data_IF_720002797804
#
_entry.id   IF_720002797804
#
_cell.length_a   1.000
_cell.length_b   1.000
_cell.length_c   1.000
_cell.angle_alpha   90.00
_cell.angle_beta   90.00
_cell.angle_gamma   90.00
#
_symmetry.space_group_name_H-M   'P 1'
#
loop_
_entity.id
_entity.type
_entity.pdbx_description
1 polymer ?
#
# COMPACT_ATOMS: atom_id res chain seq x y z
N UNK A 1 41.85 17.83 8.26
CA UNK A 1 40.77 16.56 8.40
C UNK A 1 39.18 17.43 8.04
N UNK A 2 38.90 17.45 7.33
CA UNK A 2 37.19 17.98 6.98
C UNK A 2 36.65 16.93 7.01
N UNK A 3 35.62 17.23 7.75
CA UNK A 3 34.25 15.74 8.06
C UNK A 3 33.49 16.63 7.31
N UNK A 4 33.07 16.15 6.42
CA UNK A 4 31.75 16.44 5.08
C UNK A 4 30.61 15.65 5.87
N UNK A 5 29.81 16.38 6.64
CA UNK A 5 28.59 15.83 6.76
C UNK A 5 27.25 15.43 5.95
N UNK A 6 27.82 14.40 5.41
CA UNK A 6 26.26 14.15 4.35
C UNK A 6 24.80 14.16 4.87
N UNK A 7 24.18 15.33 4.95
CA UNK A 7 22.65 15.57 5.46
C UNK A 7 21.69 13.86 4.35
N UNK A 8 21.46 13.18 4.60
CA UNK A 8 20.38 12.69 4.44
C UNK A 8 19.69 13.48 4.30
N UNK A 9 18.82 14.26 3.69
CA UNK A 9 17.63 14.97 3.51
C UNK A 9 16.66 13.81 3.50
N UNK A 10 16.05 12.83 4.33
CA UNK A 10 14.74 12.06 3.92
C UNK A 10 13.59 13.00 3.84
N UNK A 11 13.31 13.41 2.23
CA UNK A 11 11.87 14.36 1.83
C UNK A 11 10.83 13.37 1.94
N UNK A 12 9.97 13.94 3.03
CA UNK A 12 8.92 13.11 3.31
C UNK A 12 8.39 14.26 1.88
N UNK A 13 7.65 12.64 0.84
CA UNK A 13 7.03 12.68 -0.50
C UNK A 13 5.96 14.25 -0.15
N UNK A 14 6.36 14.93 -1.07
CA UNK A 14 5.60 16.07 -1.69
C UNK A 14 4.01 15.59 -1.77
N UNK A 15 3.10 15.68 -1.03
CA UNK A 15 1.90 15.08 -1.71
C UNK A 15 1.09 16.09 -3.06
N UNK A 16 1.25 15.00 -4.49
CA UNK A 16 0.64 15.23 -5.48
C UNK A 16 1.52 15.00 -6.36
N UNK A 17 2.97 14.87 -6.39
CA UNK A 17 4.12 14.77 -7.24
C UNK A 17 3.94 13.10 -8.06
N UNK A 18 3.59 12.03 -7.45
CA UNK A 18 3.83 10.77 -7.59
C UNK A 18 2.29 10.48 -8.57
N UNK A 19 1.99 10.83 -9.81
CA UNK A 19 0.95 9.73 -10.36
C UNK A 19 1.48 9.18 -11.35
N UNK A 20 0.89 7.81 -11.41
CA UNK A 20 0.94 6.83 -11.77
C UNK A 20 0.34 7.11 -13.41
N UNK A 21 1.52 6.79 -14.05
CA UNK A 21 1.47 6.14 -15.93
C UNK A 21 0.83 4.77 -16.40
N UNK A 22 1.75 4.18 -15.59
CA UNK A 22 1.52 2.99 -16.09
C UNK A 22 2.30 2.17 -15.30
N UNK A 23 1.68 1.01 -14.17
CA UNK A 23 2.21 0.43 -13.27
C UNK A 23 1.62 -1.30 -13.48
N UNK A 24 2.48 -1.91 -13.95
CA UNK A 24 2.43 -3.48 -14.29
C UNK A 24 2.38 -3.86 -13.21
N UNK A 25 1.16 -5.03 -12.95
CA UNK A 25 1.58 -5.57 -12.18
C UNK A 25 2.42 -6.99 -11.55
N UNK A 26 2.96 -7.20 -10.79
CA UNK A 26 3.90 -8.34 -10.65
C UNK A 26 3.49 -9.71 -11.17
N UNK A 27 4.45 -10.64 -11.71
CA UNK A 27 3.69 -11.97 -12.34
C UNK A 27 3.67 -12.41 -10.59
N UNK A 28 2.46 -13.11 -10.21
CA UNK A 28 2.33 -14.47 -9.35
C UNK A 28 3.18 -15.39 -9.92
N UNK A 29 4.30 -16.10 -9.27
CA UNK A 29 5.17 -17.19 -9.72
C UNK A 29 4.10 -18.49 -9.50
N UNK A 30 4.17 -19.09 -10.33
CA UNK A 30 3.10 -20.42 -10.72
C UNK A 30 3.27 -21.59 -9.42
N UNK A 31 4.06 -21.90 -8.73
CA UNK A 31 4.39 -22.57 -7.86
C UNK A 31 4.00 -21.91 -6.35
N UNK A 32 3.39 -20.91 -5.92
CA UNK A 32 2.92 -19.94 -5.20
C UNK A 32 1.50 -19.96 -5.28
N UNK A 33 1.00 -20.00 -6.19
CA UNK A 33 -0.17 -19.93 -7.40
C UNK A 33 -0.72 -21.64 -7.19
N UNK A 34 0.04 -22.62 -7.09
CA UNK A 34 -0.13 -23.57 -6.81
C UNK A 34 -0.40 -24.18 -5.84
N UNK A 35 0.35 -23.65 -4.72
CA UNK A 35 0.52 -23.78 -3.42
C UNK A 35 -0.63 -23.04 -2.57
N UNK A 36 -1.55 -22.18 -3.08
CA UNK A 36 -2.32 -21.39 -2.37
C UNK A 36 -1.82 -20.30 -1.55
N UNK A 37 -0.56 -19.97 -1.70
CA UNK A 37 0.93 -19.21 -0.64
C UNK A 37 0.17 -17.85 -0.97
N UNK A 38 -0.74 -16.96 0.03
CA UNK A 38 -0.48 -15.85 0.17
C UNK A 38 0.89 -15.60 0.52
N UNK A 39 1.15 -14.09 -0.13
CA UNK A 39 2.42 -13.64 0.36
C UNK A 39 2.42 -12.17 0.58
N UNK A 40 3.15 -11.51 1.29
CA UNK A 40 3.83 -9.63 1.05
C UNK A 40 4.99 -9.59 0.29
N UNK A 41 5.14 -8.48 -0.07
CA UNK A 41 6.24 -7.66 0.07
C UNK A 41 6.17 -6.11 0.03
N UNK A 42 7.68 -5.63 0.77
CA UNK A 42 7.77 -4.25 0.88
C UNK A 42 9.13 -3.88 0.05
N UNK A 43 8.90 -2.78 -0.60
CA UNK A 43 9.49 -2.44 -1.24
C UNK A 43 9.33 -0.44 -0.89
N UNK A 44 11.06 -0.56 -1.19
CA UNK A 44 11.26 1.10 -1.45
C UNK A 44 11.80 1.02 -2.94
N UNK A 45 10.51 2.86 -3.43
CA UNK A 45 10.94 2.82 -4.58
C UNK A 45 11.56 4.24 -4.80
N UNK A 46 12.87 4.73 -5.50
CA UNK A 46 12.82 5.77 -5.64
C UNK A 46 12.57 6.08 -7.32
N UNK A 47 12.36 7.00 -7.24
CA UNK A 47 11.01 7.84 -8.82
C UNK A 47 12.07 8.72 -9.42
N UNK A 48 12.51 9.40 -10.14
CA UNK A 48 13.30 10.74 -10.78
C UNK A 48 12.14 11.65 -10.65
N UNK A 49 12.33 13.06 -11.02
CA UNK A 49 11.56 14.09 -12.44
C UNK A 49 10.99 13.56 -13.27
N UNK A 50 11.67 12.73 -14.29
CA UNK A 50 11.57 12.18 -15.27
C UNK A 50 9.87 11.52 -15.59
N UNK A 51 9.89 10.73 -13.92
CA UNK A 51 8.95 9.92 -13.50
C UNK A 51 9.23 8.22 -13.73
N UNK A 52 10.44 8.52 -13.74
CA UNK A 52 11.31 6.79 -14.15
C UNK A 52 11.64 6.33 -13.00
N UNK A 53 11.30 5.19 -12.12
CA UNK A 53 11.72 4.27 -11.40
C UNK A 53 13.21 4.00 -11.53
N UNK A 54 14.18 4.92 -10.59
CA UNK A 54 15.67 4.75 -10.29
C UNK A 54 16.31 3.78 -9.94
N UNK A 55 15.08 3.22 -8.67
CA UNK A 55 15.89 2.01 -7.44
C UNK A 55 14.45 1.61 -7.05
N UNK A 56 14.33 0.16 -7.12
CA UNK A 56 14.07 -0.77 -6.02
C UNK A 56 14.71 -1.54 -5.09
N UNK A 57 14.18 -1.69 -4.05
CA UNK A 57 15.15 -2.31 -3.12
C UNK A 57 13.79 -2.81 -2.37
N UNK A 58 14.11 -4.05 -1.96
CA UNK A 58 12.74 -5.24 -1.33
C UNK A 58 13.22 -5.10 0.16
N UNK A 59 12.70 -4.35 0.83
CA UNK A 59 12.60 -4.44 2.55
C UNK A 59 12.30 -5.65 3.34
N UNK A 60 11.43 -6.14 2.98
CA UNK A 60 10.73 -6.88 3.03
C UNK A 60 9.91 -8.06 2.07
N UNK A 61 10.05 -9.33 2.36
CA UNK A 61 9.13 -10.30 1.43
C UNK A 61 8.88 -11.54 2.19
N UNK A 62 7.78 -12.25 2.24
CA UNK A 62 7.42 -13.42 2.98
C UNK A 62 7.99 -14.74 2.20
N UNK A 63 8.53 -14.63 1.10
CA UNK A 63 9.18 -15.46 -0.08
C UNK A 63 10.10 -14.83 -1.23
N UNK A 64 11.12 -15.45 -1.43
CA UNK A 64 12.08 -14.98 -2.22
C UNK A 64 11.59 -14.67 -3.84
N UNK A 65 10.84 -15.58 -4.13
CA UNK A 65 10.23 -15.60 -5.81
C UNK A 65 8.94 -14.36 -5.60
N UNK A 66 8.51 -13.92 -4.49
CA UNK A 66 7.67 -12.54 -4.46
C UNK A 66 8.26 -11.38 -4.36
N UNK A 67 9.12 -11.74 -4.10
CA UNK A 67 10.32 -10.75 -3.92
C UNK A 67 10.95 -10.43 -5.21
N UNK A 68 11.19 -11.38 -6.08
CA UNK A 68 12.12 -11.19 -7.24
C UNK A 68 10.35 -10.82 -8.56
N UNK A 69 9.71 -11.51 -8.35
CA UNK A 69 8.38 -10.70 -9.14
C UNK A 69 8.27 -9.45 -8.78
N UNK A 70 7.87 -8.87 -7.43
CA UNK A 70 7.67 -7.50 -7.30
C UNK A 70 9.09 -6.55 -7.66
N UNK A 71 10.02 -7.05 -7.52
CA UNK A 71 11.35 -5.87 -8.21
C UNK A 71 11.27 -6.21 -9.45
N UNK A 72 10.63 -6.85 -10.14
CA UNK A 72 10.40 -6.85 -11.67
C UNK A 72 9.50 -6.14 -12.08
N UNK A 73 8.31 -5.80 -11.67
CA UNK A 73 6.97 -5.21 -11.73
C UNK A 73 7.38 -3.80 -11.33
N UNK A 74 7.65 -3.69 -10.44
CA UNK A 74 7.84 -2.18 -9.10
C UNK A 74 9.00 -1.70 -10.86
N UNK A 75 10.25 -1.44 -10.98
CA UNK A 75 11.38 -1.33 -12.07
C UNK A 75 10.82 -0.52 -13.16
N UNK A 76 9.53 -1.21 -13.37
CA UNK A 76 8.84 -1.18 -14.82
C UNK A 76 7.74 0.03 -14.96
N UNK A 77 7.73 0.43 -13.44
CA UNK A 77 6.20 1.37 -13.17
C UNK A 77 7.24 2.56 -13.70
N UNK A 78 6.28 3.79 -13.92
CA UNK A 78 6.05 5.25 -14.71
C UNK A 78 5.46 5.90 -14.19
N UNK A 79 5.95 7.57 -13.66
CA UNK A 79 5.18 8.26 -13.31
C UNK A 79 5.16 9.58 -14.18
N UNK A 80 4.05 10.12 -13.82
CA UNK A 80 3.66 11.25 -14.63
C UNK A 80 4.98 12.41 -14.45
N UNK A 81 5.85 12.80 -15.18
CA UNK A 81 7.64 13.76 -15.21
C UNK A 81 6.91 15.22 -14.52
N UNK A 82 7.19 15.28 -13.10
CA UNK A 82 7.58 16.85 -12.60
C UNK A 82 8.63 17.68 -12.91
N UNK A 83 9.22 17.58 -14.17
CA UNK A 83 10.32 18.45 -14.24
C UNK A 83 9.65 19.81 -14.68
N UNK A 84 10.92 20.66 -14.01
CA UNK A 84 10.61 22.29 -14.21
C UNK A 84 8.96 22.74 -12.84
N UNK A 85 8.65 22.25 -12.35
CA UNK A 85 7.82 22.64 -11.19
C UNK A 85 9.08 22.97 -9.79
N UNK A 86 8.11 24.39 -9.64
CA UNK A 86 9.48 25.06 -8.83
C UNK A 86 9.52 24.09 -7.55
N UNK A 87 10.55 24.06 -6.57
CA UNK A 87 10.58 23.49 -5.41
C UNK A 87 10.37 22.33 -5.92
N UNK A 88 10.19 21.36 -6.45
CA UNK A 88 10.00 20.13 -6.75
C UNK A 88 10.86 19.01 -6.33
N UNK A 89 11.14 18.26 -5.52
CA UNK A 89 12.64 17.41 -5.70
C UNK A 89 13.49 16.62 -6.78
N UNK A 90 14.16 16.52 -7.05
CA UNK A 90 14.93 16.02 -8.37
C UNK A 90 14.36 14.02 -7.83
N UNK A 91 14.40 13.96 -6.73
CA UNK A 91 13.69 12.36 -6.61
C UNK A 91 12.82 12.01 -5.47
N UNK A 92 12.14 11.42 -5.39
CA UNK A 92 11.23 11.22 -4.50
C UNK A 92 11.48 9.55 -4.00
N UNK A 93 11.73 9.11 -3.02
CA UNK A 93 11.28 7.82 -2.23
C UNK A 93 10.79 7.61 -1.13
N UNK A 94 9.68 6.39 -1.56
CA UNK A 94 8.39 5.97 -0.95
C UNK A 94 8.72 4.52 -0.96
N UNK A 95 7.69 4.01 0.61
CA UNK A 95 7.62 2.67 0.76
C UNK A 95 6.44 2.30 0.70
N UNK A 96 6.38 1.08 -0.78
CA UNK A 96 5.14 0.26 -1.16
C UNK A 96 5.00 -1.16 -0.65
N UNK A 97 3.46 -1.62 -0.18
CA UNK A 97 3.18 -2.59 0.15
C UNK A 97 2.90 -3.10 -1.45
N UNK A 98 3.15 -4.54 -1.89
CA UNK A 98 2.40 -6.00 -2.65
C UNK A 98 2.68 -6.72 -1.99
N UNK A 99 1.16 -7.20 -2.29
CA UNK A 99 -0.07 -8.48 -1.66
C UNK A 99 -0.13 -9.48 -2.53
N UNK A 100 0.62 -10.46 -2.49
CA UNK A 100 0.41 -11.52 -3.66
C UNK A 100 -1.02 -12.45 -2.84
N UNK A 101 -1.84 -12.38 -3.28
CA UNK A 101 -3.72 -13.69 -2.58
C UNK A 101 -3.50 -14.68 -3.12
N UNK A 102 -4.39 -15.56 -3.49
CA UNK A 102 -4.25 -16.73 -3.75
C UNK A 102 -5.11 -16.61 -4.88
N UNK A 103 -5.69 -15.38 -5.23
CA UNK A 103 -6.87 -15.52 -6.68
C UNK A 103 -6.26 -13.87 -7.39
N UNK A 104 -4.99 -13.69 -7.17
CA UNK A 104 -4.79 -12.21 -7.69
C UNK A 104 -3.86 -11.62 -6.99
N UNK A 105 -3.00 -10.72 -7.90
CA UNK A 105 -2.54 -9.41 -7.13
C UNK A 105 -3.32 -8.27 -6.48
N UNK A 106 -3.13 -8.29 -5.27
CA UNK A 106 -3.80 -6.70 -4.97
C UNK A 106 -2.08 -6.17 -5.07
N UNK A 107 -2.14 -5.45 -6.06
CA UNK A 107 -0.82 -4.16 -6.00
C UNK A 107 -1.70 -3.19 -5.30
N UNK A 108 -0.50 -2.13 -4.36
CA UNK A 108 -1.18 -1.07 -3.95
C UNK A 108 -0.58 0.11 -4.74
N UNK A 109 -1.13 1.18 -4.74
CA UNK A 109 -0.67 2.64 -5.40
C UNK A 109 -0.47 3.25 -3.92
N UNK A 110 0.78 3.80 -4.01
CA UNK A 110 0.91 4.19 -2.39
C UNK A 110 0.04 5.59 -2.08
N UNK A 111 -0.23 5.84 -3.68
CA UNK A 111 -1.41 7.62 -2.54
C UNK A 111 -2.87 6.94 -2.66
N UNK A 112 -3.10 5.91 -3.64
CA UNK A 112 -4.91 5.42 -3.49
C UNK A 112 -4.92 3.86 -3.30
N UNK A 113 -4.25 3.45 -2.80
CA UNK A 113 -4.48 1.69 -2.55
C UNK A 113 -5.25 1.19 -2.87
N UNK A 114 -5.59 0.96 -4.14
CA UNK A 114 -6.39 0.75 -4.53
C UNK A 114 -7.48 -0.82 -4.82
N UNK A 115 -6.31 -1.80 -4.52
CA UNK A 115 -6.24 -3.15 -3.78
C UNK A 115 -6.80 -3.41 -2.71
N UNK A 116 -6.75 -2.46 -2.06
CA UNK A 116 -6.90 -3.16 -0.17
C UNK A 116 -8.45 -3.17 0.15
N UNK A 117 -9.02 -2.96 -0.57
CA UNK A 117 -10.42 -3.03 0.15
C UNK A 117 -10.64 -4.67 -0.69
N UNK A 118 -10.31 -4.83 -1.95
CA UNK A 118 -10.24 -6.20 -2.35
C UNK A 118 -9.66 -8.04 -1.49
N UNK A 119 -8.33 -7.13 -0.85
CA UNK A 119 -7.78 -8.38 -0.13
C UNK A 119 -8.71 -9.28 0.61
N UNK A 120 -8.99 -10.36 0.38
CA UNK A 120 -9.47 -11.46 0.94
C UNK A 120 -9.58 -11.77 2.25
N UNK A 121 -10.53 -11.71 3.54
CA UNK A 121 -10.29 -11.97 4.84
C UNK A 121 -9.20 -12.97 5.11
N UNK A 122 -8.93 -13.74 4.57
CA UNK A 122 -8.29 -15.00 4.76
C UNK A 122 -6.48 -14.38 4.91
N UNK A 123 -6.37 -13.69 3.78
CA UNK A 123 -5.06 -12.73 4.54
C UNK A 123 -4.88 -12.16 5.78
N UNK A 124 -5.94 -11.16 6.22
CA UNK A 124 -6.42 -10.62 7.37
C UNK A 124 -5.73 -11.44 8.32
N UNK A 125 -6.16 -12.79 8.63
CA UNK A 125 -6.53 -13.99 9.55
C UNK A 125 -5.10 -14.32 9.35
N UNK A 126 -4.33 -14.56 8.38
CA UNK A 126 -3.03 -14.99 8.53
C UNK A 126 -2.16 -13.71 9.21
N UNK A 127 -2.44 -12.42 9.31
CA UNK A 127 -1.50 -11.09 9.29
C UNK A 127 -1.64 -11.41 10.90
N UNK A 128 -3.29 -11.39 11.79
CA UNK A 128 -3.17 -11.17 12.86
C UNK A 128 -2.68 -12.57 13.77
N UNK A 129 -2.56 -13.78 13.20
CA UNK A 129 -1.96 -14.65 13.47
C UNK A 129 -0.62 -14.59 13.69
N UNK A 130 0.17 -14.18 12.33
CA UNK A 130 1.85 -14.15 12.83
C UNK A 130 1.87 -13.22 14.00
N UNK A 131 1.52 -11.89 13.44
CA UNK A 131 1.68 -10.78 14.71
C UNK A 131 1.38 -11.59 16.07
N UNK A 132 0.41 -11.91 16.21
CA UNK A 132 -0.08 -12.62 17.91
C UNK A 132 0.86 -13.51 18.29
N UNK A 133 1.20 -13.88 17.52
CA UNK A 133 2.96 -15.08 17.57
C UNK A 133 3.99 -14.50 17.68
N UNK A 134 4.52 -13.57 17.13
CA UNK A 134 5.99 -12.71 17.21
C UNK A 134 5.67 -11.82 18.31
N UNK A 135 4.20 -11.23 18.14
CA UNK A 135 4.57 -9.79 19.01
C UNK A 135 2.98 -9.78 20.00
N UNK A 136 2.98 -10.57 20.84
CA UNK A 136 1.49 -10.75 21.44
C UNK A 136 0.77 -9.34 22.18
N UNK A 137 1.64 -8.49 22.54
CA UNK A 137 1.09 -6.73 22.73
C UNK A 137 1.56 -6.18 22.20
N UNK A 138 1.15 -6.46 20.95
CA UNK A 138 1.66 -5.59 19.35
C UNK A 138 0.28 -4.79 19.36
N UNK A 139 -0.12 -2.89 19.52
CA UNK A 139 -1.34 -2.62 18.82
C UNK A 139 -1.70 -3.53 17.70
N UNK A 140 -2.86 -4.03 17.49
CA UNK A 140 -3.77 -4.51 15.99
C UNK A 140 -3.57 -3.72 15.39
N UNK A 141 -3.31 -2.41 15.04
CA UNK A 141 -3.40 -1.27 14.32
C UNK A 141 -1.87 -1.05 13.50
N UNK A 142 -0.88 -2.13 13.93
CA UNK A 142 -0.12 -2.42 13.37
C UNK A 142 -0.06 -3.36 12.45
N UNK A 143 -0.98 -3.85 12.38
CA UNK A 143 -1.25 -5.37 11.04
C UNK A 143 -1.31 -4.48 9.48
N UNK A 144 -0.61 -4.68 8.83
CA UNK A 144 -0.30 -4.06 7.80
C UNK A 144 -1.71 -3.33 6.94
N UNK A 145 -2.29 -4.35 6.96
CA UNK A 145 -3.95 -3.91 6.34
C UNK A 145 -4.36 -2.44 6.89
N UNK A 146 -4.31 -2.56 8.48
CA UNK A 146 -5.27 -1.53 9.10
C UNK A 146 -4.17 -0.57 8.98
N UNK A 147 -2.48 -0.59 8.65
CA UNK A 147 -1.71 0.75 8.57
C UNK A 147 -1.73 1.33 7.30
N UNK A 148 -2.14 0.51 6.59
CA UNK A 148 -1.95 0.88 5.10
C UNK A 148 -3.70 1.27 4.51
N UNK A 149 -4.55 0.73 5.66
CA UNK A 149 -6.03 1.69 5.44
C UNK A 149 -5.85 2.94 6.22
N UNK A 150 -5.08 2.92 6.98
CA UNK A 150 -4.82 4.76 7.87
C UNK A 150 -3.91 5.36 7.24
N UNK A 151 -3.02 5.09 6.51
CA UNK A 151 -2.49 5.64 5.14
C UNK A 151 -3.05 5.97 4.23
N UNK A 152 -4.16 5.54 3.72
CA UNK A 152 -4.53 5.87 2.59
C UNK A 152 -5.31 7.15 3.21
N UNK A 153 -6.30 7.05 4.37
CA UNK A 153 -6.94 7.89 4.84
C UNK A 153 -6.04 9.74 4.59
N UNK A 154 -4.91 9.41 4.80
CA UNK A 154 -3.73 10.37 5.43
C UNK A 154 -3.46 10.72 3.57
N UNK A 155 -3.42 9.79 2.40
CA UNK A 155 -2.92 10.04 1.39
C UNK A 155 -3.71 11.44 0.73
N UNK A 156 -2.73 12.23 -0.46
CA UNK A 156 -3.56 13.11 -1.43
C UNK A 156 -4.82 13.12 -1.99
N UNK A 157 -5.15 11.92 -2.66
CA UNK A 157 -6.54 11.40 -2.78
C UNK A 157 -7.63 11.51 -1.85
N UNK A 158 -7.03 11.14 -0.76
CA UNK A 158 -8.19 11.31 0.90
C UNK A 158 -8.22 12.58 0.88
N UNK A 159 -7.50 13.49 0.73
CA UNK A 159 -7.27 14.81 0.71
C UNK A 159 -8.00 15.90 0.18
N UNK A 160 -8.26 15.42 -1.34
CA UNK A 160 -8.95 16.27 -2.05
C UNK A 160 -10.59 15.83 -1.85
N UNK A 161 -10.95 14.45 -0.98
CA UNK A 161 -12.04 14.42 -0.84
C UNK A 161 -12.60 14.80 -0.23
N UNK A 162 -11.70 14.58 1.36
CA UNK A 162 -12.54 15.01 2.59
C UNK A 162 -11.40 16.10 3.64
N UNK A 163 -12.55 16.87 4.50
CA UNK A 163 -11.58 17.42 5.15
C UNK A 163 -10.75 16.60 6.39
N UNK A 164 -9.94 17.35 7.18
CA UNK A 164 -8.85 16.78 7.73
C UNK A 164 -9.63 15.78 9.48
N UNK A 165 -10.60 17.12 9.23
CA UNK A 165 -11.42 16.59 10.30
C UNK A 165 -12.02 15.27 10.26
N UNK A 166 -12.54 15.15 8.75
CA UNK A 166 -13.46 13.64 8.36
C UNK A 166 -12.58 12.83 8.44
N UNK A 167 -11.35 13.31 7.59
CA UNK A 167 -10.79 12.22 7.72
C UNK A 167 -9.73 11.50 9.33
N UNK A 168 -9.44 12.44 10.25
CA UNK A 168 -9.27 11.96 11.72
C UNK A 168 -10.87 11.55 12.29
N UNK A 169 -11.72 11.23 12.15
CA UNK A 169 -13.17 11.18 12.14
C UNK A 169 -13.05 9.25 11.76
N UNK A 170 -12.95 8.67 10.07
CA UNK A 170 -12.39 7.90 10.09
C UNK A 170 -11.62 6.82 10.46
N UNK A 171 -10.24 7.76 10.39
CA UNK A 171 -9.20 6.77 11.86
C UNK A 171 -9.80 6.19 12.71
N UNK A 172 -10.28 7.03 13.49
CA UNK A 172 -11.17 7.08 15.11
C UNK A 172 -11.98 5.44 14.42
N UNK A 173 -12.89 5.66 13.59
CA UNK A 173 -13.98 4.52 13.31
C UNK A 173 -13.42 3.38 12.98
N UNK A 174 -11.90 3.45 11.97
CA UNK A 174 -11.58 2.52 11.29
C UNK A 174 -10.93 1.53 12.86
N UNK A 175 -10.42 2.19 13.67
CA UNK A 175 -9.41 1.71 14.97
C UNK A 175 -10.66 0.96 16.05
N UNK A 176 -11.80 1.92 16.00
CA UNK A 176 -13.04 1.47 17.08
C UNK A 176 -13.54 0.21 16.10
N UNK A 177 -13.11 -0.23 14.57
CA UNK A 177 -13.72 -1.43 14.24
C UNK A 177 -13.10 -2.55 13.78
N UNK A 178 -11.75 -2.31 14.25
CA UNK A 178 -10.65 -3.19 14.45
C UNK A 178 -10.97 -5.04 14.77
N UNK A 179 -11.44 -5.14 16.17
CA UNK A 179 -11.60 -6.08 16.65
C UNK A 179 -13.37 -7.06 16.07
N UNK A 180 -14.14 -6.06 15.54
CA UNK A 180 -15.31 -6.61 14.82
C UNK A 180 -14.57 -7.09 13.23
N UNK A 181 -13.52 -6.41 12.71
CA UNK A 181 -13.49 -6.50 11.38
C UNK A 181 -12.71 -7.90 11.34
N UNK A 182 -11.59 -7.99 12.33
CA UNK A 182 -10.93 -9.29 12.76
C UNK A 182 -11.67 -10.72 13.08
N UNK A 183 -12.84 -10.43 13.80
CA UNK A 183 -14.22 -11.40 14.32
C UNK A 183 -14.71 -11.64 12.76
N UNK A 184 -15.57 -10.65 11.96
CA UNK A 184 -15.85 -11.24 10.55
C UNK A 184 -15.08 -11.89 9.59
N UNK A 185 -14.14 -11.55 9.66
CA UNK A 185 -13.01 -12.04 8.73
C UNK A 185 -12.86 -13.70 9.46
N UNK A 186 -12.34 -13.31 10.45
CA UNK A 186 -12.18 -15.35 11.21
C UNK A 186 -13.47 -15.97 10.76
N UNK A 187 -14.66 -15.42 10.53
CA UNK A 187 -15.77 -16.32 10.45
C UNK A 187 -16.03 -16.42 8.75
N UNK A 188 -15.51 -15.47 7.98
CA UNK A 188 -15.70 -15.77 6.74
C UNK A 188 -14.55 -15.38 5.76
N UNK A 189 -13.67 -15.93 5.75
CA UNK A 189 -12.36 -16.05 5.20
C UNK A 189 -12.50 -15.84 3.89
N UNK A 190 -13.38 -16.47 2.91
CA UNK A 190 -13.81 -16.17 1.46
C UNK A 190 -14.05 -14.63 1.02
N UNK A 191 -14.54 -13.87 1.87
CA UNK A 191 -15.07 -12.90 1.70
C UNK A 191 -13.91 -11.47 1.57
N UNK A 192 -14.18 -10.41 1.06
CA UNK A 192 -13.35 -9.18 1.09
C UNK A 192 -13.23 -7.89 2.75
N UNK A 193 -11.74 -8.38 2.90
CA UNK A 193 -11.52 -7.29 4.18
C UNK A 193 -12.46 -5.60 3.95
N UNK A 194 -12.46 -5.16 2.96
CA UNK A 194 -13.39 -4.04 2.27
C UNK A 194 -14.55 -4.07 2.74
N UNK A 195 -15.70 -5.41 2.67
CA UNK A 195 -16.61 -5.92 2.74
C UNK A 195 -17.37 -5.55 4.58
N UNK A 196 -16.10 -5.45 5.02
CA UNK A 196 -16.50 -5.14 6.72
C UNK A 196 -15.72 -4.12 7.04
N UNK A 197 -15.21 -3.27 6.46
CA UNK A 197 -14.51 -1.67 6.85
C UNK A 197 -15.97 -0.69 7.22
N UNK A 198 -15.77 0.42 7.80
CA UNK A 198 -16.39 1.31 7.92
C UNK A 198 -16.99 2.04 6.55
N UNK A 199 -18.56 2.12 6.40
CA UNK A 199 -19.18 2.61 4.62
C UNK A 199 -18.27 3.67 4.53
N UNK A 200 -17.98 4.41 5.19
CA UNK A 200 -17.38 6.25 4.30
C UNK A 200 -16.13 6.02 4.12
N UNK A 201 -14.86 5.03 4.73
CA UNK A 201 -13.76 4.28 4.37
C UNK A 201 -13.85 3.49 3.01
N UNK A 202 -14.76 2.32 2.79
CA UNK A 202 -15.64 1.54 1.78
C UNK A 202 -15.46 1.83 0.59
N UNK A 203 -16.52 2.94 0.41
CA UNK A 203 -17.13 4.45 -0.62
C UNK A 203 -15.69 4.88 -1.30
N UNK A 204 -15.02 5.69 -0.33
CA UNK A 204 -13.46 5.97 -0.77
C UNK A 204 -12.77 5.07 -1.47
N UNK A 205 -12.60 3.87 -0.84
CA UNK A 205 -12.17 2.72 -1.67
C UNK A 205 -12.45 2.90 -2.95
N UNK A 206 -13.62 2.34 -3.22
CA UNK A 206 -14.40 1.69 -4.18
C UNK A 206 -14.22 2.81 -5.68
N UNK A 207 -14.29 4.45 -5.11
CA UNK A 207 -14.09 5.20 -6.01
C UNK A 207 -12.83 5.77 -6.41
N UNK A 208 -11.78 5.41 -5.46
CA UNK A 208 -10.45 5.54 -6.08
C UNK A 208 -9.96 4.23 -6.86
N UNK A 209 -11.05 2.98 -6.90
CA UNK A 209 -10.46 2.29 -7.71
C UNK A 209 -11.37 2.52 -9.09
N UNK A 210 -12.46 3.23 -9.54
CA UNK A 210 -12.76 3.23 -10.59
C UNK A 210 -12.01 4.11 -11.72
N UNK A 211 -11.64 4.08 -12.46
CA UNK A 211 -11.35 4.52 -13.44
C UNK A 211 -11.71 6.14 -13.82
N UNK A 212 -11.43 6.99 -13.81
CA UNK A 212 -11.86 8.47 -13.66
C UNK A 212 -12.16 8.35 -15.41
N UNK A 213 -12.81 7.78 -16.06
CA UNK A 213 -13.06 8.24 -17.26
C UNK A 213 -13.77 9.34 -17.51
N UNK A 214 -12.45 10.61 -17.47
CA UNK A 214 -12.82 11.78 -18.12
C UNK A 214 -13.33 12.17 -19.87
N UNK A 215 -14.48 12.29 -19.76
CA UNK A 215 -14.71 12.95 -21.19
C UNK A 215 -13.86 14.23 -21.79
#
# INVERSE_FOLDING_TARGET
>A
MMVVCLFACTAEGAPGLLVPVRTPAPDFPQPMVQARHAGKVRALMVVNAQGTVVEVQVIESSHPALAQAAQQALSRWQFRPWVGTVGAPARVAFTLPVIFGSHGLASFNTEINIGLGNVRCAYLNYEVQAQMRQFPNASLTQIDLFWYTGQFLHSSYAASQHSEAERRNMLKKLEAAIPRIIRSCRRNPERRYGDYLPLPITRMLVTAAEPQERL
#
